data_IF_326106142543
#
_entry.id   IF_326106142543
#
_cell.length_a   1.000
_cell.length_b   1.000
_cell.length_c   1.000
_cell.angle_alpha   90.00
_cell.angle_beta   90.00
_cell.angle_gamma   90.00
#
_symmetry.space_group_name_H-M   'P 1'
#
loop_
_entity.id
_entity.type
_entity.pdbx_description
1 polymer ?
#
# COMPACT_ATOMS: atom_id res chain seq x y z
N UNK A 1 -19.56 8.23 22.06
CA UNK A 1 -19.26 9.28 20.60
C UNK A 1 -18.41 8.81 19.99
N UNK A 2 -18.50 7.76 19.02
CA UNK A 2 -16.98 7.29 18.52
C UNK A 2 -16.73 8.43 17.31
N UNK A 3 -15.06 8.67 17.51
CA UNK A 3 -15.04 9.72 17.05
C UNK A 3 -14.81 9.55 15.30
N UNK A 4 -15.57 10.74 14.39
CA UNK A 4 -16.41 10.26 13.20
C UNK A 4 -15.13 10.01 12.27
N UNK A 5 -14.76 8.35 11.84
CA UNK A 5 -13.51 7.99 11.33
C UNK A 5 -13.37 9.18 9.81
N UNK A 6 -13.06 9.99 9.83
CA UNK A 6 -12.51 10.44 8.48
C UNK A 6 -11.37 10.43 8.10
N UNK A 7 -11.26 10.43 6.52
CA UNK A 7 -10.05 9.94 5.77
C UNK A 7 -9.00 10.67 6.19
N UNK A 8 -7.87 10.97 6.32
CA UNK A 8 -6.55 11.57 6.67
C UNK A 8 -5.49 10.99 4.80
N UNK A 9 -5.23 12.31 4.46
CA UNK A 9 -4.49 12.28 3.30
C UNK A 9 -3.30 13.31 3.44
N UNK A 10 -1.99 13.27 3.38
CA UNK A 10 -1.12 14.14 3.28
C UNK A 10 -1.35 14.84 1.60
N UNK A 11 -1.02 15.92 1.50
CA UNK A 11 -1.54 17.05 0.02
C UNK A 11 -0.11 16.26 -0.84
N UNK A 12 0.88 15.68 -0.56
CA UNK A 12 2.23 16.16 -1.48
C UNK A 12 1.51 14.35 -2.03
N UNK A 13 1.14 13.62 -1.37
CA UNK A 13 1.12 12.55 -2.11
C UNK A 13 0.40 12.07 -3.08
N UNK A 14 -0.26 13.50 -3.39
CA UNK A 14 -0.85 13.58 -5.08
C UNK A 14 0.03 14.38 -5.92
N UNK A 15 1.40 14.20 -5.58
CA UNK A 15 2.52 15.31 -6.51
C UNK A 15 3.00 14.12 -7.57
N UNK A 16 2.88 14.46 -8.97
CA UNK A 16 3.49 13.67 -9.68
C UNK A 16 4.85 13.40 -9.81
N UNK A 17 5.48 14.46 -9.42
CA UNK A 17 6.66 14.96 -9.69
C UNK A 17 7.46 14.97 -8.25
N UNK A 18 6.78 14.87 -7.13
CA UNK A 18 7.12 14.84 -6.16
C UNK A 18 8.71 13.66 -5.43
N UNK A 19 9.26 13.62 -4.51
CA UNK A 19 10.20 13.20 -3.95
C UNK A 19 9.67 12.10 -3.20
N UNK A 20 9.84 10.73 -3.57
CA UNK A 20 9.22 9.84 -3.09
C UNK A 20 10.48 8.75 -2.28
N UNK A 21 10.15 8.40 -1.24
CA UNK A 21 11.35 7.26 -0.62
C UNK A 21 12.04 5.94 -1.28
N UNK A 22 11.57 5.89 -2.22
CA UNK A 22 11.91 4.86 -3.59
C UNK A 22 12.08 5.01 -4.91
N UNK A 23 12.01 6.78 -5.02
CA UNK A 23 12.32 6.93 -6.85
C UNK A 23 13.97 6.67 -6.51
N UNK A 24 14.32 6.56 -7.72
CA UNK A 24 15.44 5.54 -8.44
C UNK A 24 16.12 4.61 -7.65
N UNK A 25 14.91 3.73 -6.76
CA UNK A 25 15.41 2.57 -5.96
C UNK A 25 14.63 1.45 -6.56
N UNK A 26 15.73 -0.04 -7.03
CA UNK A 26 14.45 -1.30 -7.31
C UNK A 26 14.13 -1.59 -5.81
N UNK A 27 12.81 -1.92 -6.35
CA UNK A 27 11.95 -2.53 -4.71
C UNK A 27 12.84 -4.13 -4.81
N UNK A 28 13.52 -4.85 -5.61
CA UNK A 28 13.91 -5.97 -5.80
C UNK A 28 14.93 -6.05 -4.58
N UNK A 29 15.84 -4.72 -3.94
CA UNK A 29 16.87 -4.62 -3.23
C UNK A 29 15.80 -4.08 -1.67
N UNK A 30 14.87 -3.79 -1.76
CA UNK A 30 14.37 -3.62 -0.68
C UNK A 30 13.59 -4.62 0.16
N UNK A 31 13.37 -4.56 1.34
CA UNK A 31 13.01 -5.72 2.40
C UNK A 31 11.92 -5.66 2.82
N UNK A 32 11.22 -6.45 3.14
CA UNK A 32 9.85 -6.36 3.76
C UNK A 32 9.55 -5.67 5.10
N UNK A 33 10.62 -5.64 5.74
CA UNK A 33 10.87 -4.84 6.97
C UNK A 33 10.95 -3.48 6.87
N UNK A 34 11.75 -3.07 5.68
CA UNK A 34 12.15 -1.45 5.15
C UNK A 34 10.75 -1.02 4.65
N UNK A 35 10.33 -1.82 3.73
CA UNK A 35 8.92 -1.85 3.32
C UNK A 35 7.44 -1.08 4.41
N UNK A 36 7.39 -2.49 5.34
CA UNK A 36 6.97 -2.24 6.76
C UNK A 36 7.04 -0.79 7.26
N UNK A 37 8.40 -0.59 7.09
CA UNK A 37 8.99 0.85 8.24
C UNK A 37 8.48 1.79 6.99
N UNK A 38 8.72 2.26 6.03
CA UNK A 38 7.55 2.54 4.69
C UNK A 38 6.15 3.22 5.06
N UNK A 39 4.97 2.11 5.23
CA UNK A 39 3.92 2.37 5.71
C UNK A 39 4.11 3.34 7.07
N UNK A 40 4.58 3.89 7.46
CA UNK A 40 4.52 4.69 8.85
C UNK A 40 5.30 6.42 8.42
N UNK A 41 6.24 6.10 7.60
CA UNK A 41 7.14 7.28 7.22
C UNK A 41 6.52 7.84 6.16
N UNK A 42 6.34 6.97 4.87
CA UNK A 42 6.43 7.61 3.51
C UNK A 42 4.69 8.76 3.45
N UNK A 43 4.39 9.54 2.36
CA UNK A 43 3.30 10.66 2.10
C UNK A 43 2.21 9.65 2.12
N UNK A 44 0.84 9.70 2.80
CA UNK A 44 -0.10 8.80 3.68
C UNK A 44 -0.80 9.25 1.93
N UNK A 45 -0.99 8.50 0.93
CA UNK A 45 -2.18 8.82 0.14
C UNK A 45 -4.18 8.70 0.76
N UNK A 46 -4.34 7.58 1.49
CA UNK A 46 -5.05 7.39 2.18
C UNK A 46 -4.75 6.90 3.35
N UNK A 47 -5.63 7.42 4.44
CA UNK A 47 -5.69 6.69 5.66
C UNK A 47 -7.27 6.32 6.29
N UNK A 48 -8.13 5.32 6.62
CA UNK A 48 -9.28 4.82 6.83
C UNK A 48 -8.85 4.03 8.05
N UNK A 49 -9.54 4.33 9.33
CA UNK A 49 -9.17 3.04 10.50
C UNK A 49 -7.59 2.47 10.19
N UNK A 50 -7.61 1.37 10.37
CA UNK A 50 -6.66 0.90 10.54
C UNK A 50 -5.49 0.30 9.34
N UNK A 51 -6.61 0.73 8.18
CA UNK A 51 -5.79 0.67 6.90
C UNK A 51 -5.04 1.97 6.18
N UNK A 52 -3.93 1.40 5.61
CA UNK A 52 -3.32 2.99 5.11
C UNK A 52 -2.49 2.72 3.76
N UNK A 53 -2.83 3.92 2.82
CA UNK A 53 -1.79 3.99 1.45
C UNK A 53 -1.26 4.78 1.26
N UNK A 54 -0.05 4.36 1.14
CA UNK A 54 1.53 5.22 1.38
C UNK A 54 1.67 5.10 -0.56
N UNK A 55 2.28 6.31 -0.44
CA UNK A 55 3.21 6.92 -1.92
C UNK A 55 4.61 6.49 -1.70
N UNK A 56 4.81 5.17 -2.38
CA UNK A 56 6.67 5.05 -2.38
C UNK A 56 7.76 5.39 -3.35
N UNK A 57 6.88 5.41 -4.89
CA UNK A 57 7.45 5.99 -6.08
C UNK A 57 6.74 6.92 -6.33
N UNK A 58 7.18 7.12 -8.27
CA UNK A 58 5.87 8.19 -9.04
C UNK A 58 5.31 7.11 -9.45
N UNK A 59 5.82 5.76 -9.32
CA UNK A 59 5.19 4.94 -9.79
C UNK A 59 4.24 3.86 -8.97
N UNK A 60 4.64 3.93 -8.26
CA UNK A 60 4.13 2.65 -6.59
C UNK A 60 3.51 3.27 -5.66
N UNK A 61 2.46 2.43 -5.41
CA UNK A 61 1.46 2.70 -3.67
C UNK A 61 2.22 1.44 -2.59
N UNK A 62 1.89 1.69 -1.68
CA UNK A 62 1.66 0.43 -0.78
C UNK A 62 0.48 0.76 0.17
N UNK A 63 -0.58 -0.14 -0.16
CA UNK A 63 -1.16 -0.87 0.71
C UNK A 63 -0.97 -1.42 2.26
N UNK A 64 -0.89 -1.32 3.47
CA UNK A 64 -0.74 -1.97 4.63
C UNK A 64 -1.77 -1.85 5.60
N UNK A 65 -1.83 -2.49 6.90
CA UNK A 65 -3.03 -2.25 7.98
C UNK A 65 -3.38 -4.51 8.31
N UNK A 66 -3.63 -3.97 9.55
CA UNK A 66 -4.55 -5.20 9.76
C UNK A 66 -5.91 -5.78 9.35
N UNK A 67 -6.40 -5.60 8.37
CA UNK A 67 -7.58 -5.99 7.37
C UNK A 67 -6.64 -5.95 6.10
N UNK A 68 -6.30 -6.09 5.59
CA UNK A 68 -5.14 -6.14 4.72
C UNK A 68 -4.96 -7.54 4.10
N UNK A 69 -5.77 -7.86 3.31
CA UNK A 69 -5.19 -9.67 3.19
C UNK A 69 -4.58 -10.88 2.22
N UNK A 70 -3.70 -11.38 1.98
CA UNK A 70 -3.58 -12.05 0.46
C UNK A 70 -4.57 -11.70 -0.35
N UNK A 71 -5.49 -12.52 -0.18
CA UNK A 71 -6.82 -12.28 -1.19
C UNK A 71 -6.52 -11.24 -1.85
N UNK A 72 -6.38 -9.65 -1.76
CA UNK A 72 -6.62 -8.97 -2.85
C UNK A 72 -5.82 -8.77 -3.72
N UNK A 73 -4.39 -9.21 -3.40
CA UNK A 73 -3.48 -9.08 -4.51
C UNK A 73 -3.75 -10.30 -5.08
N UNK A 74 -4.15 -11.77 -5.00
CA UNK A 74 -4.31 -12.84 -5.82
C UNK A 74 -5.61 -12.62 -6.50
N UNK A 75 -6.91 -11.49 -6.10
CA UNK A 75 -7.93 -11.09 -7.06
C UNK A 75 -7.13 -9.90 -7.87
N UNK A 76 -6.17 -9.28 -7.90
CA UNK A 76 -6.17 -7.63 -8.49
C UNK A 76 -5.13 -8.89 -9.41
N UNK A 77 -4.30 -10.34 -9.48
CA UNK A 77 -3.80 -10.74 -10.23
C UNK A 77 -4.85 -11.74 -11.29
N UNK A 78 -5.33 -12.08 -10.63
CA UNK A 78 -6.75 -12.84 -11.06
C UNK A 78 -7.68 -11.80 -11.70
N UNK A 79 -7.80 -10.90 -11.91
CA UNK A 79 -8.89 -9.98 -12.78
C UNK A 79 -7.95 -9.44 -13.91
N UNK A 80 -6.27 -9.23 -13.77
CA UNK A 80 -5.30 -8.51 -15.01
C UNK A 80 -5.15 -9.99 -15.79
N UNK A 81 -5.08 -11.32 -15.18
CA UNK A 81 -4.79 -12.27 -16.39
C UNK A 81 -6.06 -12.88 -16.73
N UNK A 82 -7.55 -12.21 -16.30
CA UNK A 82 -8.63 -13.13 -16.95
C UNK A 82 -9.82 -12.24 -17.18
N UNK A 83 -9.38 -10.68 -17.54
CA UNK A 83 -10.40 -9.53 -17.73
C UNK A 83 -9.18 -9.38 -18.56
N UNK A 84 -9.90 -8.13 -19.32
CA UNK A 84 -9.44 -6.90 -20.21
C UNK A 84 -9.77 -5.33 -19.40
N UNK A 85 -9.95 -5.65 -17.86
CA UNK A 85 -10.08 -4.55 -16.58
C UNK A 85 -8.93 -4.15 -16.81
N UNK A 86 -8.32 -2.75 -16.68
CA UNK A 86 -7.27 -2.27 -16.61
C UNK A 86 -7.04 -2.08 -14.38
N UNK A 87 -6.32 -3.29 -14.17
CA UNK A 87 -6.14 -3.09 -12.36
C UNK A 87 -4.76 -2.85 -12.24
N UNK A 88 -4.28 -2.27 -10.94
CA UNK A 88 -3.10 -2.03 -10.36
C UNK A 88 -2.07 -3.25 -10.33
N UNK A 89 -1.29 -3.23 -11.06
CA UNK A 89 -0.28 -4.98 -11.03
C UNK A 89 -0.13 -4.42 -9.90
N UNK A 90 -0.34 -6.19 -9.28
CA UNK A 90 0.93 -6.03 -7.72
C UNK A 90 2.28 -6.40 -8.23
N UNK A 91 3.39 -5.74 -7.23
CA UNK A 91 4.71 -6.32 -7.27
C UNK A 91 4.73 -6.88 -6.02
N UNK A 92 4.70 -6.68 -5.08
CA UNK A 92 5.16 -7.67 -3.68
C UNK A 92 3.74 -7.82 -2.81
N UNK A 93 3.52 -8.35 -2.75
CA UNK A 93 2.29 -8.42 -1.18
C UNK A 93 3.20 -9.66 -0.36
N UNK A 94 2.81 -9.41 1.12
CA UNK A 94 3.42 -10.08 2.05
C UNK A 94 2.85 -9.82 3.40
N UNK A 95 3.26 -10.31 4.61
CA UNK A 95 2.59 -10.17 5.88
C UNK A 95 3.41 -10.53 6.35
N UNK A 96 3.30 -9.42 7.90
CA UNK A 96 4.44 -9.92 9.22
C UNK A 96 2.90 -9.98 9.86
N UNK A 97 4.04 -11.16 11.10
CA UNK A 97 3.02 -11.38 12.21
C UNK A 97 2.82 -10.46 13.13
N UNK A 98 1.30 -10.23 13.41
CA UNK A 98 1.11 -8.83 14.50
C UNK A 98 0.15 -9.71 15.34
N UNK A 99 0.33 -10.20 16.42
CA UNK A 99 -1.11 -10.43 17.49
C UNK A 99 -1.64 -9.61 18.23
N UNK A 100 -1.39 -7.62 17.91
CA UNK A 100 -2.30 -6.90 17.98
C UNK A 100 -4.04 -6.55 17.11
N UNK A 101 -3.53 -7.27 16.09
CA UNK A 101 -4.08 -7.17 14.41
C UNK A 101 -5.06 -8.46 14.96
N UNK A 102 -6.38 -7.92 14.58
CA UNK A 102 -7.64 -8.99 13.86
C UNK A 102 -7.80 -10.42 13.60
N UNK A 103 -6.51 -10.74 12.58
CA UNK A 103 -6.39 -11.79 11.92
C UNK A 103 -4.89 -11.97 12.73
N UNK A 104 -4.55 -11.87 13.58
CA UNK A 104 -2.84 -11.78 14.09
C UNK A 104 -1.55 -11.37 13.50
N UNK A 105 -1.76 -10.59 12.26
CA UNK A 105 -1.25 -10.44 11.19
C UNK A 105 -1.43 -8.97 10.66
N UNK A 106 -0.19 -8.33 9.80
CA UNK A 106 -0.04 -6.62 9.32
C UNK A 106 -0.36 -7.31 7.98
N UNK A 107 -0.80 -7.08 6.69
CA UNK A 107 -0.74 -7.21 5.40
C UNK A 107 0.13 -5.93 4.73
N UNK A 108 0.71 -6.34 3.98
CA UNK A 108 1.12 -5.02 2.80
C UNK A 108 1.20 -5.75 1.09
N UNK A 109 0.59 -4.87 0.20
CA UNK A 109 0.94 -5.07 -0.88
C UNK A 109 1.18 -3.68 -1.44
N UNK A 110 2.68 -3.95 -2.07
CA UNK A 110 2.96 -2.95 -3.29
C UNK A 110 2.50 -3.31 -4.85
N UNK A 111 2.15 -2.13 -5.05
CA UNK A 111 1.36 -2.21 -6.85
C UNK A 111 1.47 -0.61 -7.16
N UNK A 112 1.26 -0.98 -8.52
CA UNK A 112 1.36 0.37 -9.49
C UNK A 112 0.50 1.58 -8.69
N UNK A 113 0.86 2.81 -8.86
CA UNK A 113 0.45 3.63 -8.80
C UNK A 113 -0.27 4.48 -10.13
N UNK A 114 -1.75 4.42 -9.82
CA UNK A 114 -2.37 4.95 -11.08
C UNK A 114 -2.70 6.27 -10.66
N UNK A 115 -2.42 7.56 -11.53
CA UNK A 115 -2.96 9.16 -11.60
C UNK A 115 -4.26 8.91 -11.94
N UNK A 116 -5.31 9.13 -11.44
CA UNK A 116 -6.80 9.48 -11.52
C UNK A 116 -7.14 10.86 -12.20
#
# INVERSE_FOLDING_TARGET
>A
MEPMISPVSDPHSRDLEGDFPLDGRNLDSVTDEALAGFLESAPVLHKLGATKVVRLSRHLVMKGGGSVLPCEAETLNFVASKTGIRAPRVHRAFQVEDETQYFGTKGYIVMDFIAG
#
